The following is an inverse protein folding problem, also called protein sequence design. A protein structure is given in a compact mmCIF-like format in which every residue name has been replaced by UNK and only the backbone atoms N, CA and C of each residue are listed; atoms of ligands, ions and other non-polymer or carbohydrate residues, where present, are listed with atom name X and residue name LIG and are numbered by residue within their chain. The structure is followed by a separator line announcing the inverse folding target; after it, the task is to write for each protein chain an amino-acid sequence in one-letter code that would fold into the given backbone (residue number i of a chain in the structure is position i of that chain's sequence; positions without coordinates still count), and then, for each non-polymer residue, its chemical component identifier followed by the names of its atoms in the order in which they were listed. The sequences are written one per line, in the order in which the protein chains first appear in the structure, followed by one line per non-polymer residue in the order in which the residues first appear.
data_IF_764069637545
#
_entry.id   IF_764069637545
#
_cell.length_a   1.000
_cell.length_b   1.000
_cell.length_c   1.000
_cell.angle_alpha   90.00
_cell.angle_beta   90.00
_cell.angle_gamma   90.00
#
_symmetry.space_group_name_H-M   'P 1'
#
loop_
_entity.id
_entity.type
_entity.pdbx_description
1 polymer ?
#
# COMPACT_ATOMS: atom_id res chain seq x y z
N UNK A 1 -24.77 15.76 7.68
CA UNK A 1 -23.21 15.69 7.27
C UNK A 1 -22.73 16.91 7.13
N UNK A 2 -21.45 16.97 7.76
CA UNK A 2 -20.37 17.69 7.31
C UNK A 2 -19.72 18.19 6.31
N UNK A 3 -19.36 19.37 5.63
CA UNK A 3 -18.45 19.45 5.25
C UNK A 3 -17.55 20.75 5.53
N UNK A 4 -16.15 20.09 4.61
CA UNK A 4 -14.71 20.95 4.79
C UNK A 4 -14.80 21.29 3.27
N UNK A 5 -13.89 22.99 3.28
CA UNK A 5 -13.30 23.28 2.01
C UNK A 5 -12.18 23.70 2.32
N UNK A 6 -11.10 22.86 2.03
CA UNK A 6 -9.27 23.52 1.80
C UNK A 6 -8.63 23.35 0.65
N UNK A 7 -7.77 24.08 0.76
CA UNK A 7 -6.85 24.30 -0.24
C UNK A 7 -6.11 22.56 -0.64
N UNK A 8 -6.39 22.77 -2.06
CA UNK A 8 -5.43 21.36 -2.10
C UNK A 8 -4.56 21.50 -2.39
N UNK A 9 -3.42 21.20 -1.15
CA UNK A 9 -1.84 21.21 -1.63
C UNK A 9 -1.29 20.13 -2.50
N UNK A 10 -2.25 19.11 -2.96
CA UNK A 10 -1.53 17.86 -3.29
C UNK A 10 -1.66 17.96 -4.73
N UNK A 11 -1.97 18.96 -5.59
CA UNK A 11 -2.36 18.70 -7.09
C UNK A 11 -1.47 19.47 -7.68
N UNK A 12 -0.82 18.64 -8.42
CA UNK A 12 0.21 19.38 -9.73
C UNK A 12 -0.60 20.24 -10.32
N UNK A 13 0.35 20.89 -10.54
CA UNK A 13 -0.19 22.66 -11.45
C UNK A 13 -1.60 23.57 -11.08
N UNK A 14 -2.25 23.10 -9.53
CA UNK A 14 -3.26 24.42 -9.65
C UNK A 14 -4.41 23.73 -10.33
N UNK A 15 -4.59 22.93 -10.91
CA UNK A 15 -6.06 22.36 -11.74
C UNK A 15 -7.03 22.75 -10.87
N UNK A 16 -7.08 21.73 -9.61
CA UNK A 16 -8.19 21.62 -8.55
C UNK A 16 -7.15 22.78 -7.16
N UNK A 17 -8.30 23.95 -7.55
CA UNK A 17 -7.82 24.74 -5.94
C UNK A 17 -8.33 24.29 -4.64
N UNK A 18 -9.68 23.62 -5.03
CA UNK A 18 -10.59 23.23 -3.46
C UNK A 18 -10.34 21.57 -3.55
N UNK A 19 -10.32 21.14 -2.50
CA UNK A 19 -11.01 19.65 -1.99
C UNK A 19 -12.30 20.36 -0.66
N UNK A 20 -12.98 19.17 -1.10
CA UNK A 20 -14.57 19.36 -0.35
C UNK A 20 -14.49 18.11 -0.27
N UNK A 21 -14.47 18.01 1.40
CA UNK A 21 -14.73 16.51 2.12
C UNK A 21 -16.07 16.52 2.59
N UNK A 22 -16.78 15.74 2.26
CA UNK A 22 -18.13 14.85 3.11
C UNK A 22 -18.39 14.20 3.92
N UNK A 23 -18.49 13.98 5.35
CA UNK A 23 -18.32 13.13 6.18
C UNK A 23 -19.64 13.54 6.97
N UNK A 24 -20.11 12.18 8.13
CA UNK A 24 -20.71 12.21 9.08
C UNK A 24 -19.87 12.31 10.19
N UNK A 25 -18.39 12.99 10.15
CA UNK A 25 -17.74 13.77 11.06
C UNK A 25 -17.80 15.07 11.11
N UNK A 26 -17.25 15.49 12.58
CA UNK A 26 -16.94 16.91 13.03
C UNK A 26 -15.86 17.38 13.10
N UNK A 27 -14.67 16.23 13.17
CA UNK A 27 -13.38 16.70 13.39
C UNK A 27 -12.44 16.76 12.17
N UNK A 28 -12.43 17.76 11.68
CA UNK A 28 -11.70 18.40 10.65
C UNK A 28 -10.43 16.86 10.63
N UNK A 29 -9.34 17.00 11.50
CA UNK A 29 -8.03 16.30 11.76
C UNK A 29 -8.37 14.90 11.29
N UNK A 30 -9.19 14.06 11.78
CA UNK A 30 -10.03 12.72 11.61
C UNK A 30 -10.75 12.78 10.49
N UNK A 31 -10.94 13.82 9.86
CA UNK A 31 -11.88 14.05 8.34
C UNK A 31 -10.55 13.63 7.44
N UNK A 32 -9.35 14.97 7.92
CA UNK A 32 -8.32 14.92 7.02
C UNK A 32 -7.13 13.40 7.15
N UNK A 33 -7.52 12.95 8.58
CA UNK A 33 -6.31 11.73 8.35
C UNK A 33 -7.18 10.74 7.66
N UNK A 34 -8.20 10.32 7.62
CA UNK A 34 -9.29 9.54 6.89
C UNK A 34 -8.86 8.96 5.14
N UNK A 35 -9.39 10.91 4.54
CA UNK A 35 -8.53 11.20 3.72
C UNK A 35 -7.50 10.81 3.17
N UNK A 36 -6.22 11.24 3.71
CA UNK A 36 -4.81 10.54 3.20
C UNK A 36 -4.85 9.01 3.18
N UNK A 37 -5.36 8.49 3.36
CA UNK A 37 -5.73 6.72 3.18
C UNK A 37 -6.03 6.88 1.74
N UNK A 38 -6.74 7.33 1.15
CA UNK A 38 -7.20 7.56 -0.09
C UNK A 38 -6.09 7.20 -1.41
N UNK A 39 -5.03 7.71 -0.89
CA UNK A 39 -4.04 7.91 -1.32
C UNK A 39 -3.01 5.85 -1.83
N UNK A 40 -3.37 5.33 -0.80
CA UNK A 40 -3.25 3.91 -0.58
C UNK A 40 -3.45 3.19 -1.88
N UNK A 41 -4.52 3.35 -2.11
CA UNK A 41 -5.46 2.73 -3.18
C UNK A 41 -4.62 3.10 -4.98
N UNK A 42 -4.37 4.42 -5.22
CA UNK A 42 -3.26 4.83 -5.98
C UNK A 42 -1.97 4.22 -6.00
N UNK A 43 -1.20 4.32 -4.74
CA UNK A 43 0.03 3.08 -4.65
C UNK A 43 -0.49 1.87 -4.99
N UNK A 44 -1.46 1.04 -4.88
CA UNK A 44 -1.96 -0.21 -4.87
C UNK A 44 -1.77 -0.41 -6.69
N UNK A 45 -2.47 0.74 -7.19
CA UNK A 45 -2.72 0.42 -8.54
C UNK A 45 -1.21 0.78 -9.58
N UNK A 46 0.02 1.79 -8.57
CA UNK A 46 0.97 1.97 -9.59
C UNK A 46 2.17 0.58 -9.63
N UNK A 47 1.88 -0.11 -7.97
CA UNK A 47 2.97 -1.39 -8.25
C UNK A 47 2.36 -2.01 -8.82
N UNK A 48 0.85 -2.40 -8.96
CA UNK A 48 -0.02 -3.26 -10.26
C UNK A 48 0.37 -3.41 -11.88
N UNK A 49 0.67 -1.64 -12.37
CA UNK A 49 1.22 -1.87 -13.44
C UNK A 49 2.79 -1.45 -13.46
N UNK A 50 3.13 -0.35 -13.71
CA UNK A 50 4.45 -0.16 -14.06
C UNK A 50 5.38 -0.38 -13.42
N UNK A 51 5.05 -0.33 -11.65
CA UNK A 51 6.36 -0.35 -10.74
C UNK A 51 6.39 -1.67 -9.86
N UNK A 52 5.54 -2.61 -10.76
CA UNK A 52 5.91 -4.28 -10.30
C UNK A 52 5.61 -5.54 -10.93
N UNK A 53 4.16 -5.25 -10.95
CA UNK A 53 3.33 -6.76 -11.64
C UNK A 53 3.31 -6.32 -13.21
N UNK A 54 3.78 -5.46 -13.84
CA UNK A 54 3.20 -5.01 -14.93
C UNK A 54 2.21 -5.59 -15.85
N UNK A 55 1.07 -5.78 -15.08
CA UNK A 55 -0.34 -5.83 -15.59
C UNK A 55 -0.90 -5.43 -16.62
N UNK A 56 -0.52 -4.19 -17.27
CA UNK A 56 -1.04 -3.89 -18.55
C UNK A 56 -0.26 -4.50 -19.89
N UNK A 57 1.11 -5.26 -19.44
CA UNK A 57 1.73 -5.66 -20.43
C UNK A 57 1.17 -7.15 -20.65
N UNK A 58 0.13 -7.70 -20.15
CA UNK A 58 -0.47 -8.63 -19.98
C UNK A 58 -1.30 -9.17 -21.28
N UNK A 59 -2.07 -7.61 -21.69
CA UNK A 59 -2.81 -7.52 -22.75
C UNK A 59 -3.80 -8.74 -23.05
N UNK A 60 -4.57 -8.35 -22.03
CA UNK A 60 -5.96 -9.46 -21.71
C UNK A 60 -7.24 -8.79 -22.26
N UNK A 61 -7.72 -9.35 -23.05
CA UNK A 61 -8.72 -8.93 -23.81
C UNK A 61 -10.27 -9.52 -23.54
N UNK A 62 -9.69 -10.53 -22.62
CA UNK A 62 -11.33 -11.14 -22.31
C UNK A 62 -11.47 -10.31 -20.91
N UNK A 63 -12.86 -9.84 -20.41
CA UNK A 63 -13.04 -9.08 -19.62
C UNK A 63 -12.89 -10.27 -18.11
N UNK A 64 -13.64 -11.21 -18.33
CA UNK A 64 -13.43 -12.63 -17.07
C UNK A 64 -12.20 -12.88 -16.75
N UNK A 65 -11.09 -12.81 -17.63
CA UNK A 65 -9.46 -13.02 -17.17
C UNK A 65 -9.22 -12.14 -16.93
N UNK A 66 -9.77 -10.53 -17.05
CA UNK A 66 -9.10 -9.48 -16.16
C UNK A 66 -9.29 -9.57 -14.68
N UNK A 67 -10.55 -9.96 -14.56
CA UNK A 67 -11.42 -10.03 -13.41
C UNK A 67 -10.55 -10.74 -12.22
N UNK A 68 -10.51 -12.09 -12.85
CA UNK A 68 -9.60 -12.92 -12.15
C UNK A 68 -8.22 -12.92 -11.73
N UNK A 69 -7.34 -12.30 -13.31
CA UNK A 69 -6.04 -11.69 -12.86
C UNK A 69 -5.85 -10.50 -11.86
N UNK A 70 -6.70 -9.41 -11.97
CA UNK A 70 -6.72 -8.71 -10.67
C UNK A 70 -7.15 -9.34 -9.42
N UNK A 71 -7.42 -10.40 -9.14
CA UNK A 71 -7.76 -10.77 -8.01
C UNK A 71 -6.35 -11.51 -7.43
N UNK A 72 -5.81 -12.27 -8.52
CA UNK A 72 -4.58 -12.91 -8.01
C UNK A 72 -3.65 -11.77 -7.76
N UNK A 73 -3.42 -10.41 -8.68
CA UNK A 73 -2.60 -9.87 -8.59
C UNK A 73 -2.65 -8.99 -6.66
N UNK A 74 -3.87 -8.30 -6.55
CA UNK A 74 -4.36 -8.00 -5.56
C UNK A 74 -3.97 -9.14 -4.34
N UNK A 75 -4.12 -10.47 -4.36
CA UNK A 75 -3.71 -10.88 -3.45
C UNK A 75 -1.93 -11.37 -3.12
N UNK A 76 -0.96 -11.13 -4.37
CA UNK A 76 0.30 -11.20 -4.58
C UNK A 76 0.65 -9.84 -3.79
N UNK A 77 -0.12 -8.70 -3.84
CA UNK A 77 0.32 -7.66 -3.56
C UNK A 77 0.69 -7.56 -1.71
N UNK A 78 -0.80 -7.64 -1.16
CA UNK A 78 -0.97 -8.22 0.24
C UNK A 78 0.14 -9.41 0.58
N UNK A 79 0.29 -9.81 -0.17
CA UNK A 79 1.69 -11.00 0.42
C UNK A 79 2.92 -10.32 0.30
N UNK A 80 3.04 -9.70 -0.39
CA UNK A 80 3.79 -9.11 -0.54
C UNK A 80 4.66 -7.98 0.48
N UNK A 81 3.15 -6.79 0.80
CA UNK A 81 3.16 -6.03 1.70
C UNK A 81 3.72 -6.89 3.69
N UNK A 82 2.64 -8.23 3.28
CA UNK A 82 3.15 -9.02 4.35
C UNK A 82 4.12 -9.58 4.73
N UNK A 83 5.04 -9.70 3.93
CA UNK A 83 6.33 -9.96 3.95
C UNK A 83 7.25 -8.90 4.01
N UNK A 84 6.73 -7.85 3.12
CA UNK A 84 7.69 -7.17 3.51
C UNK A 84 7.86 -6.23 5.47
N UNK A 85 6.71 -6.32 5.65
CA UNK A 85 6.28 -5.94 6.82
C UNK A 85 7.55 -6.73 8.14
N UNK A 86 7.61 -8.18 7.40
CA UNK A 86 8.26 -9.12 8.64
C UNK A 86 9.55 -8.87 8.32
N UNK A 87 9.85 -8.82 6.91
CA UNK A 87 11.58 -7.97 6.82
C UNK A 87 11.77 -6.96 7.34
N UNK A 88 10.89 -5.80 7.60
CA UNK A 88 11.35 -4.45 8.00
C UNK A 88 11.18 -4.66 9.30
N UNK A 89 10.61 -5.62 10.34
CA UNK A 89 10.46 -5.65 11.79
C UNK A 89 12.18 -6.66 11.95
N UNK A 90 12.58 -7.26 10.96
CA UNK A 90 14.30 -7.69 11.22
C UNK A 90 15.22 -6.91 10.82
N UNK A 91 15.11 -6.20 9.91
CA UNK A 91 15.69 -5.09 9.09
C UNK A 91 15.53 -4.23 8.60
N UNK A 92 15.36 -3.15 9.27
CA UNK A 92 14.39 -1.76 8.27
C UNK A 92 15.03 -1.57 7.57
N UNK A 93 14.81 -0.92 6.66
CA UNK A 93 14.71 0.27 5.79
C UNK A 93 15.39 1.49 6.23
N UNK A 94 16.11 1.60 5.44
CA UNK A 94 17.07 3.68 5.15
C UNK A 94 16.40 4.35 5.36
N UNK A 95 15.62 5.21 6.35
CA UNK A 95 15.37 6.15 6.26
C UNK A 95 15.97 7.99 4.96
N UNK A 96 15.37 7.92 4.28
CA UNK A 96 16.17 9.18 3.45
C UNK A 96 15.20 10.45 3.92
N UNK A 97 15.97 11.86 3.59
CA UNK A 97 15.19 13.39 4.09
C UNK A 97 15.70 13.66 2.70
N UNK A 98 14.71 14.49 2.27
CA UNK A 98 14.01 15.17 1.59
C UNK A 98 13.06 16.89 1.86
N UNK A 99 13.55 17.90 1.05
CA UNK A 99 12.96 18.91 1.47
C UNK A 99 11.74 19.04 1.55
N UNK A 100 10.92 17.83 1.61
CA UNK A 100 9.38 17.51 1.60
C UNK A 100 9.20 16.64 2.99
N UNK A 101 10.06 16.17 3.26
CA UNK A 101 10.16 14.91 4.77
C UNK A 101 11.22 14.24 4.80
N UNK A 102 10.73 13.07 5.18
CA UNK A 102 11.67 11.86 5.53
C UNK A 102 10.98 11.01 4.88
N UNK A 103 11.37 9.90 4.05
CA UNK A 103 10.60 8.81 3.06
C UNK A 103 11.64 7.69 3.47
N UNK A 104 11.26 6.47 3.37
CA UNK A 104 11.86 5.21 3.01
C UNK A 104 12.30 4.91 1.27
N UNK A 105 14.05 4.50 1.93
CA UNK A 105 14.70 4.51 0.63
C UNK A 105 13.76 3.47 -0.15
N UNK A 106 13.37 2.14 0.16
CA UNK A 106 12.49 0.73 -0.46
C UNK A 106 11.06 1.29 0.05
N UNK A 107 9.74 0.83 -0.84
CA UNK A 107 8.67 0.63 -0.46
C UNK A 107 8.91 -0.40 0.42
N UNK A 108 7.84 -0.82 1.48
CA UNK A 108 7.37 -2.09 2.37
C UNK A 108 7.04 -2.59 1.25
N UNK A 109 6.23 -2.44 0.28
CA UNK A 109 6.06 -4.07 -0.96
C UNK A 109 7.07 -3.94 -1.89
N UNK A 110 8.12 -3.36 -2.09
CA UNK A 110 9.24 -3.48 -2.81
C UNK A 110 10.19 -4.57 -2.24
N UNK A 111 10.30 -3.91 -1.09
CA UNK A 111 10.86 -5.59 0.19
C UNK A 111 10.63 -6.86 -0.05
N UNK A 112 9.03 -6.86 0.24
CA UNK A 112 8.58 -8.16 0.38
C UNK A 112 8.42 -8.38 -0.82
N UNK A 113 8.08 -8.05 -2.02
CA UNK A 113 8.10 -8.32 -3.50
C UNK A 113 9.19 -9.16 -3.91
N UNK A 114 10.25 -8.24 -4.11
CA UNK A 114 11.58 -9.08 -4.02
C UNK A 114 12.01 -10.38 -3.50
N UNK A 115 11.92 -9.69 -2.44
CA UNK A 115 12.41 -11.06 -1.46
C UNK A 115 11.57 -12.54 -1.71
N UNK A 116 10.09 -12.33 -1.39
CA UNK A 116 9.68 -13.33 -3.00
C UNK A 116 9.42 -13.72 -3.83
N UNK A 117 9.61 -12.30 -4.77
CA UNK A 117 10.40 -12.89 -6.33
C UNK A 117 12.02 -13.93 -6.00
N UNK A 118 12.94 -13.07 -5.32
CA UNK A 118 13.96 -14.38 -4.83
C UNK A 118 14.16 -15.82 -4.14
N UNK A 119 12.57 -16.05 -3.57
CA UNK A 119 12.31 -17.45 -3.16
C UNK A 119 11.43 -18.42 -3.77
N UNK A 120 10.58 -17.63 -4.48
CA UNK A 120 9.72 -18.78 -4.73
C UNK A 120 9.77 -18.60 -6.31
N UNK A 121 10.45 -19.45 -7.01
CA UNK A 121 10.60 -20.21 -8.22
C UNK A 121 9.54 -21.46 -8.96
N UNK A 122 9.16 -21.73 -7.58
CA UNK A 122 8.17 -23.05 -8.07
C UNK A 122 6.58 -23.07 -7.23
N UNK A 123 5.91 -23.22 -7.77
CA UNK A 123 4.30 -23.36 -7.04
C UNK A 123 4.77 -24.19 -6.05
N UNK A 124 5.12 -25.14 -5.87
CA UNK A 124 5.55 -25.94 -4.25
C UNK A 124 5.77 -25.56 -3.30
N UNK A 125 7.26 -24.27 -3.65
CA UNK A 125 7.50 -23.74 -2.58
C UNK A 125 6.94 -22.30 -2.28
N UNK A 126 5.58 -21.81 -3.13
CA UNK A 126 4.73 -20.96 -2.73
C UNK A 126 3.39 -22.24 -1.34
N UNK A 127 3.20 -22.84 -2.07
CA UNK A 127 2.63 -23.84 -1.13
C UNK A 127 3.18 -24.07 0.14
N UNK A 128 4.50 -24.39 0.19
CA UNK A 128 5.23 -24.50 1.88
C UNK A 128 4.87 -23.09 2.50
N UNK A 129 5.72 -22.30 1.79
CA UNK A 129 5.27 -20.65 2.38
C UNK A 129 4.36 -20.56 2.23
N UNK A 130 3.31 -20.60 2.21
CA UNK A 130 1.97 -20.06 2.11
C UNK A 130 1.15 -20.74 3.51
N UNK A 131 1.41 -21.94 3.93
CA UNK A 131 1.21 -23.09 4.65
C UNK A 131 1.84 -22.33 5.63
N UNK A 132 3.12 -21.93 5.61
CA UNK A 132 3.82 -21.65 6.64
C UNK A 132 3.45 -20.35 7.70
N UNK A 133 3.04 -19.42 6.54
CA UNK A 133 2.64 -17.95 6.77
C UNK A 133 1.09 -18.25 7.66
N UNK A 134 0.00 -19.21 7.02
CA UNK A 134 -0.88 -18.96 7.56
C UNK A 134 -0.45 -20.58 8.97
N UNK A 135 0.09 -20.89 8.94
CA UNK A 135 0.27 -21.54 10.75
C UNK A 135 0.75 -20.55 11.88
N UNK A 136 1.73 -19.46 10.76
CA UNK A 136 2.22 -18.23 11.94
C UNK A 136 1.43 -17.44 11.85
N UNK A 137 -0.19 -16.87 11.27
CA UNK A 137 -0.73 -16.33 11.84
C UNK A 137 -1.29 -15.95 13.03
N UNK A 138 -1.71 -16.98 13.96
CA UNK A 138 -1.84 -17.04 15.26
C UNK A 138 -1.55 -16.07 16.04
N UNK A 139 -0.21 -15.37 15.61
CA UNK A 139 0.60 -13.86 16.13
C UNK A 139 -0.23 -12.91 15.67
N UNK A 140 -0.69 -12.88 14.42
CA UNK A 140 -1.10 -11.42 13.54
C UNK A 140 -2.56 -10.75 14.02
N UNK A 141 -2.68 -11.09 15.49
CA UNK A 141 -3.66 -10.02 15.71
C UNK A 141 -3.55 -8.88 15.22
N UNK A 142 -4.74 -8.36 14.24
CA UNK A 142 -4.76 -7.37 13.33
C UNK A 142 -4.94 -6.18 14.71
N UNK A 143 -3.94 -5.73 15.33
CA UNK A 143 -4.25 -4.84 16.36
C UNK A 143 -4.60 -3.51 15.50
N UNK A 144 -5.94 -3.22 15.20
CA UNK A 144 -6.62 -2.08 14.44
C UNK A 144 -5.00 -0.66 14.59
N UNK A 145 -4.68 -0.05 12.81
CA UNK A 145 -4.01 1.00 13.41
C UNK A 145 -4.12 1.32 14.10
N UNK A 146 -3.25 1.53 15.43
CA UNK A 146 -3.19 3.05 16.01
C UNK A 146 -2.49 3.67 15.28
N UNK A 147 -3.18 5.04 14.75
CA UNK A 147 -2.55 6.14 13.82
C UNK A 147 -1.71 6.99 14.20
N UNK A 148 -0.47 6.06 15.05
CA UNK A 148 0.73 6.68 15.85
C UNK A 148 1.36 6.37 15.22
N UNK A 149 1.97 5.10 13.53
CA UNK A 149 2.84 5.02 13.19
C UNK A 149 2.50 5.88 12.14
N UNK A 150 1.88 6.82 11.63
CA UNK A 150 1.80 8.01 10.51
C UNK A 150 2.23 9.47 11.17
N UNK A 151 2.22 9.73 12.67
CA UNK A 151 3.46 10.77 13.30
C UNK A 151 4.29 11.09 13.23
N UNK A 152 5.47 9.67 12.82
CA UNK A 152 6.83 10.06 12.94
C UNK A 152 7.15 10.28 12.28
N UNK A 153 6.70 10.88 10.82
CA UNK A 153 7.04 11.36 9.46
C UNK A 153 6.99 12.83 9.20
N UNK A 154 6.26 13.83 10.15
CA UNK A 154 5.92 15.22 10.20
C UNK A 154 6.81 16.01 11.44
N UNK A 155 8.09 15.90 11.84
CA UNK A 155 8.39 16.99 11.79
C UNK A 155 9.25 17.48 10.82
#
# INVERSE_FOLDING_TARGET
FYYTAQFNTGSRKGKDKWLILISDEKDIATINAAYRKRWGIEVFFLHCKTNGMNFEDLNLKAPQKLQLMMGVVAIAYCLSIAEGLRIEKVKPCKIKKSKNGQFRAISIFRQGFDSLKSRLHLLWELKIWLVKCLRNTKKIVFKKPTLEILTQSVQ
#
